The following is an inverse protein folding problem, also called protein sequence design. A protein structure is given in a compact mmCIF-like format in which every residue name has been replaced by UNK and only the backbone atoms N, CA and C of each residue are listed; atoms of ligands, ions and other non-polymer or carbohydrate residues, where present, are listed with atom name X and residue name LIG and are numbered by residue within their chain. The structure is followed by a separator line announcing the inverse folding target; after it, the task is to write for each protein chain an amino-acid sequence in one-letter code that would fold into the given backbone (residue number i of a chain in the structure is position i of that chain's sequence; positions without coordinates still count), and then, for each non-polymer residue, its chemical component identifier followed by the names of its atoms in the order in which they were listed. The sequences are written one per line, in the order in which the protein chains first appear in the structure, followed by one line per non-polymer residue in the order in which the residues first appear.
data_IF_671102708448
#
_entry.id   IF_671102708448
#
_cell.length_a   1.000
_cell.length_b   1.000
_cell.length_c   1.000
_cell.angle_alpha   90.00
_cell.angle_beta   90.00
_cell.angle_gamma   90.00
#
_symmetry.space_group_name_H-M   'P 1'
#
loop_
_entity.id
_entity.type
_entity.pdbx_description
1 polymer ?
#
# COMPACT_ATOMS: atom_id res chain seq x y z
N UNK A 1 16.61 28.19 33.25
CA UNK A 1 15.65 29.13 32.17
C UNK A 1 16.54 29.12 31.14
N UNK A 2 15.77 28.43 29.86
CA UNK A 2 16.34 28.39 28.31
C UNK A 2 15.07 28.57 27.84
N UNK A 3 14.41 29.89 27.09
CA UNK A 3 13.26 30.25 26.70
C UNK A 3 13.12 29.32 25.66
N UNK A 4 11.92 28.67 25.05
CA UNK A 4 11.50 28.34 24.07
C UNK A 4 10.57 29.31 23.17
N UNK A 5 11.50 29.50 21.70
CA UNK A 5 10.47 29.94 20.26
C UNK A 5 9.80 29.49 19.74
N UNK A 6 8.88 30.27 20.32
CA UNK A 6 7.66 29.49 19.56
C UNK A 6 7.30 30.01 18.02
N UNK A 7 7.83 29.20 16.69
CA UNK A 7 7.31 29.89 15.38
C UNK A 7 6.03 29.75 15.46
N UNK A 8 5.69 30.67 14.90
CA UNK A 8 4.18 31.07 14.22
C UNK A 8 4.25 31.05 12.97
N UNK A 9 3.52 30.06 12.50
CA UNK A 9 3.02 30.18 10.74
C UNK A 9 2.38 30.84 10.72
N UNK A 10 2.67 31.85 9.68
CA UNK A 10 1.68 32.78 9.18
C UNK A 10 0.79 32.13 8.10
N UNK A 11 -0.55 31.79 8.07
CA UNK A 11 -1.46 31.88 7.33
C UNK A 11 -2.10 32.59 6.37
N UNK A 12 -1.58 32.41 5.20
CA UNK A 12 -1.88 33.04 3.81
C UNK A 12 -3.01 32.71 3.31
N UNK A 13 -3.94 33.80 3.61
CA UNK A 13 -5.36 33.16 2.82
C UNK A 13 -5.15 33.86 1.49
N UNK A 14 -4.61 33.44 0.49
CA UNK A 14 -5.16 34.00 -0.82
C UNK A 14 -7.05 33.54 -1.34
N UNK A 15 -7.40 35.32 -1.19
CA UNK A 15 -8.92 35.32 -1.44
C UNK A 15 -8.40 35.15 -3.22
N UNK A 16 -9.32 34.65 -4.05
CA UNK A 16 -9.28 34.97 -6.00
C UNK A 16 -10.96 34.34 -5.45
N UNK A 17 -10.80 36.02 -5.86
CA UNK A 17 -12.56 36.43 -6.45
C UNK A 17 -12.75 35.70 -8.08
N UNK A 18 -14.18 35.46 -8.42
CA UNK A 18 -14.80 34.78 -9.64
C UNK A 18 -14.16 35.26 -10.97
N UNK A 19 -14.73 34.48 -11.75
CA UNK A 19 -15.58 35.12 -12.83
C UNK A 19 -15.74 33.52 -13.24
N UNK A 20 -17.58 33.33 -13.45
CA UNK A 20 -17.83 32.69 -14.94
C UNK A 20 -18.09 31.59 -15.15
N UNK A 21 -18.92 30.73 -14.93
CA UNK A 21 -19.86 29.83 -15.57
C UNK A 21 -20.39 29.79 -16.64
N UNK A 22 -20.08 28.78 -17.88
CA UNK A 22 -20.62 28.76 -18.92
C UNK A 22 -21.77 27.63 -18.79
N UNK A 23 -23.07 28.12 -18.93
CA UNK A 23 -24.29 27.47 -19.11
C UNK A 23 -23.82 25.98 -20.00
N UNK A 24 -24.63 25.09 -19.32
CA UNK A 24 -25.02 23.45 -20.55
C UNK A 24 -25.96 24.53 -21.94
N UNK A 25 -24.97 23.50 -23.02
CA UNK A 25 -26.12 23.61 -24.58
C UNK A 25 -25.80 22.66 -24.91
N UNK A 26 -27.13 21.88 -24.62
CA UNK A 26 -27.51 20.77 -25.66
C UNK A 26 -27.55 20.97 -26.98
N UNK A 27 -26.85 20.12 -27.76
CA UNK A 27 -26.94 20.22 -29.18
C UNK A 27 -26.94 18.51 -29.47
N UNK A 28 -27.99 17.83 -29.48
CA UNK A 28 -28.44 16.78 -30.47
C UNK A 28 -27.64 17.45 -31.82
N UNK A 29 -27.00 16.60 -32.68
CA UNK A 29 -26.68 16.08 -34.08
C UNK A 29 -25.39 16.40 -34.60
N UNK A 30 -25.61 14.93 -35.43
CA UNK A 30 -25.00 14.48 -36.55
C UNK A 30 -24.16 13.02 -36.24
N UNK A 31 -24.53 12.04 -36.75
CA UNK A 31 -24.58 10.56 -36.74
C UNK A 31 -24.47 10.49 -38.45
N UNK A 32 -23.42 10.78 -38.74
CA UNK A 32 -22.89 10.35 -39.88
C UNK A 32 -22.60 9.01 -40.18
N UNK A 33 -23.12 8.30 -41.05
CA UNK A 33 -22.93 7.07 -41.22
C UNK A 33 -21.40 6.93 -42.29
N UNK A 34 -20.55 6.41 -41.81
CA UNK A 34 -19.30 5.89 -42.12
C UNK A 34 -19.50 4.32 -42.60
N UNK A 35 -19.83 4.04 -43.81
CA UNK A 35 -20.17 2.72 -44.89
C UNK A 35 -18.26 2.66 -44.74
N UNK A 36 -18.94 1.34 -44.07
CA UNK A 36 -17.01 0.44 -44.76
C UNK A 36 -17.30 -0.16 -45.90
N UNK A 37 -16.54 0.03 -46.69
CA UNK A 37 -16.08 -0.79 -48.21
C UNK A 37 -15.20 -2.34 -47.74
N UNK A 38 -16.13 -3.36 -47.83
CA UNK A 38 -15.24 -4.43 -48.79
C UNK A 38 -14.55 -5.69 -47.72
N UNK A 39 -15.49 -6.65 -47.15
CA UNK A 39 -15.43 -8.13 -46.95
C UNK A 39 -14.35 -8.58 -47.27
N UNK A 40 -13.31 -8.69 -46.78
CA UNK A 40 -12.39 -9.66 -47.03
C UNK A 40 -12.06 -11.00 -45.39
N UNK A 41 -12.89 -12.15 -45.97
CA UNK A 41 -12.40 -13.02 -44.56
C UNK A 41 -11.13 -13.55 -44.64
N UNK A 42 -10.39 -12.80 -43.46
CA UNK A 42 -8.98 -13.60 -43.16
C UNK A 42 -9.27 -14.28 -41.80
N UNK A 43 -9.03 -15.39 -41.22
CA UNK A 43 -8.73 -15.85 -40.23
C UNK A 43 -7.93 -14.91 -39.87
N UNK A 44 -7.58 -14.33 -38.45
CA UNK A 44 -7.39 -13.62 -37.50
C UNK A 44 -7.53 -14.33 -36.39
N UNK A 45 -6.94 -15.28 -35.77
CA UNK A 45 -6.63 -15.81 -34.56
C UNK A 45 -5.87 -14.12 -34.11
N UNK A 46 -6.67 -14.13 -33.15
CA UNK A 46 -6.04 -12.83 -32.49
C UNK A 46 -5.06 -13.50 -30.84
N UNK A 47 -3.87 -13.69 -31.54
CA UNK A 47 -2.04 -13.83 -30.60
C UNK A 47 -2.70 -12.52 -29.88
N UNK A 48 -2.94 -13.09 -28.52
CA UNK A 48 -2.21 -12.47 -27.17
C UNK A 48 -1.22 -11.97 -27.43
N UNK A 49 -0.60 -10.88 -27.17
CA UNK A 49 0.63 -10.49 -27.40
C UNK A 49 1.21 -10.73 -26.76
N UNK A 50 1.91 -12.01 -27.01
CA UNK A 50 3.08 -12.53 -26.30
C UNK A 50 4.01 -11.38 -25.43
N UNK A 51 4.07 -12.12 -23.97
CA UNK A 51 4.49 -11.54 -22.54
C UNK A 51 5.83 -11.21 -23.00
N UNK A 52 6.97 -10.46 -23.04
CA UNK A 52 7.64 -10.18 -23.59
C UNK A 52 9.01 -11.23 -21.94
N UNK A 53 9.51 -12.21 -22.70
CA UNK A 53 10.40 -13.08 -21.83
C UNK A 53 11.39 -11.84 -21.00
N UNK A 54 11.62 -11.76 -19.64
CA UNK A 54 12.49 -11.32 -19.02
C UNK A 54 13.66 -11.43 -19.86
N UNK A 55 14.74 -10.70 -20.42
CA UNK A 55 16.12 -11.12 -21.12
C UNK A 55 16.49 -11.85 -19.72
N UNK A 56 17.33 -12.27 -19.64
CA UNK A 56 18.44 -12.72 -18.57
C UNK A 56 19.06 -11.46 -17.66
N UNK A 57 18.57 -10.68 -17.13
CA UNK A 57 18.90 -9.34 -16.16
C UNK A 57 19.43 -10.58 -14.85
N UNK A 58 19.97 -9.18 -14.93
CA UNK A 58 21.13 -9.70 -13.23
C UNK A 58 20.14 -8.92 -12.50
N UNK A 59 19.92 -9.63 -11.41
CA UNK A 59 19.21 -10.29 -10.22
C UNK A 59 20.09 -8.59 -9.33
N UNK A 60 19.52 -7.87 -9.20
CA UNK A 60 20.11 -7.03 -8.01
C UNK A 60 19.85 -7.09 -6.58
N UNK A 61 20.84 -6.81 -6.25
CA UNK A 61 20.74 -7.19 -4.52
C UNK A 61 20.29 -6.18 -4.08
N UNK A 62 19.30 -6.04 -3.04
CA UNK A 62 18.90 -4.80 -1.95
C UNK A 62 19.32 -3.59 -1.84
N UNK A 63 20.74 -3.39 -1.72
CA UNK A 63 21.57 -2.31 -1.86
C UNK A 63 21.55 -1.61 -3.55
N UNK A 64 21.75 -2.71 -4.02
CA UNK A 64 21.76 -2.17 -5.31
C UNK A 64 20.54 -1.34 -6.40
N UNK A 65 19.45 -2.15 -5.45
CA UNK A 65 18.05 -1.65 -5.28
C UNK A 65 17.65 -0.18 -4.83
N UNK A 66 18.14 -0.30 -3.78
CA UNK A 66 18.25 1.01 -2.88
C UNK A 66 18.97 2.47 -3.89
N UNK A 67 20.25 2.15 -4.53
CA UNK A 67 20.65 2.78 -5.13
C UNK A 67 20.47 2.70 -6.70
N UNK A 68 19.82 2.14 -6.83
CA UNK A 68 19.46 2.24 -8.66
C UNK A 68 18.69 3.84 -8.66
N UNK A 69 18.47 4.12 -9.79
CA UNK A 69 18.19 5.55 -10.55
C UNK A 69 16.73 4.58 -11.47
N UNK A 70 15.43 5.68 -11.00
CA UNK A 70 14.36 5.12 -11.50
C UNK A 70 13.91 4.53 -12.95
N UNK A 71 14.84 5.19 -13.87
CA UNK A 71 14.92 5.85 -15.24
C UNK A 71 15.57 4.13 -16.04
N UNK A 72 15.86 3.14 -15.24
CA UNK A 72 16.30 2.04 -15.66
C UNK A 72 15.44 0.56 -14.82
N UNK A 73 15.06 -0.02 -15.95
CA UNK A 73 14.09 -1.26 -15.24
C UNK A 73 15.50 -1.99 -13.96
N UNK A 74 14.57 -2.65 -13.28
CA UNK A 74 15.80 -3.14 -11.96
C UNK A 74 14.81 -4.87 -11.72
N UNK A 75 15.98 -5.95 -11.90
CA UNK A 75 15.19 -7.07 -11.49
C UNK A 75 15.75 -7.32 -10.41
N UNK A 76 14.67 -7.98 -9.71
CA UNK A 76 14.90 -8.41 -7.85
C UNK A 76 14.21 -9.27 -7.96
N UNK A 77 14.79 -10.33 -7.35
CA UNK A 77 14.17 -11.79 -6.71
C UNK A 77 14.17 -12.02 -5.21
N UNK A 78 12.98 -11.78 -4.47
CA UNK A 78 12.35 -12.08 -3.28
C UNK A 78 10.71 -12.97 -2.97
N UNK A 79 10.56 -13.04 -1.52
CA UNK A 79 9.64 -14.02 -1.08
C UNK A 79 8.24 -12.80 -0.89
N UNK A 80 6.80 -13.49 -1.53
CA UNK A 80 5.50 -13.05 -1.07
C UNK A 80 5.71 -12.98 0.48
N UNK A 81 5.13 -11.91 1.00
CA UNK A 81 4.84 -12.02 2.62
C UNK A 81 3.16 -11.27 2.71
N UNK A 82 2.80 -10.53 1.61
CA UNK A 82 1.40 -9.63 2.01
C UNK A 82 1.30 -9.84 0.28
N UNK A 83 -0.57 -9.28 -0.20
CA UNK A 83 -1.48 -9.47 -1.11
C UNK A 83 -2.63 -8.47 -1.33
N UNK A 84 -2.84 -8.02 -1.71
CA UNK A 84 -4.10 -7.14 -1.61
C UNK A 84 -4.76 -7.71 -2.45
N UNK A 85 -5.92 -7.60 -2.47
CA UNK A 85 -6.95 -8.59 -3.19
C UNK A 85 -7.09 -7.79 -4.44
N UNK A 86 -7.01 -9.42 -5.64
CA UNK A 86 -7.04 -8.76 -7.12
C UNK A 86 -8.01 -8.21 -7.35
N UNK A 87 -7.99 -6.74 -8.56
CA UNK A 87 -8.91 -6.12 -8.90
C UNK A 87 -8.49 -5.85 -10.06
N UNK A 88 -9.52 -5.80 -10.92
CA UNK A 88 -9.22 -5.14 -12.75
C UNK A 88 -7.96 -5.74 -13.03
N UNK A 89 -7.56 -6.73 -12.92
CA UNK A 89 -6.27 -7.39 -14.02
C UNK A 89 -5.22 -7.17 -12.92
N UNK A 90 -5.17 -6.81 -11.48
CA UNK A 90 -3.85 -6.23 -11.26
C UNK A 90 -4.23 -6.99 -9.73
N UNK A 91 -3.10 -6.36 -8.57
CA UNK A 91 -2.71 -7.05 -7.42
C UNK A 91 -1.37 -5.88 -6.42
N UNK A 92 -1.28 -5.22 -6.32
CA UNK A 92 -0.08 -4.97 -5.23
C UNK A 92 0.21 -6.01 -4.40
N UNK A 93 1.59 -5.88 -4.07
CA UNK A 93 2.14 -6.97 -3.31
C UNK A 93 3.86 -6.96 -2.57
N UNK A 94 3.57 -7.19 -1.40
CA UNK A 94 4.91 -6.48 -0.75
C UNK A 94 6.05 -8.16 -0.41
N UNK A 95 6.98 -8.25 -0.97
CA UNK A 95 8.01 -9.08 -1.25
C UNK A 95 8.95 -9.10 -0.21
N UNK A 96 9.67 -9.68 0.82
CA UNK A 96 10.88 -9.76 1.50
C UNK A 96 11.62 -10.76 1.63
N UNK A 97 12.80 -10.82 2.04
CA UNK A 97 14.14 -11.41 2.38
C UNK A 97 14.76 -10.90 3.16
N UNK A 98 16.16 -12.11 3.39
CA UNK A 98 16.79 -11.39 4.48
C UNK A 98 17.46 -10.21 4.49
N UNK A 99 17.79 -9.86 2.94
CA UNK A 99 18.46 -8.29 2.67
C UNK A 99 17.61 -7.03 3.14
N UNK A 100 16.23 -7.22 2.46
CA UNK A 100 15.18 -6.02 2.62
C UNK A 100 13.81 -6.46 1.91
N UNK A 101 13.11 -5.69 2.03
CA UNK A 101 11.85 -5.72 1.56
C UNK A 101 11.40 -4.80 0.30
N UNK A 102 10.32 -5.25 -0.59
CA UNK A 102 9.90 -4.24 -1.45
C UNK A 102 8.66 -4.63 -1.91
N UNK A 103 8.19 -3.57 -1.54
CA UNK A 103 6.63 -2.79 -2.38
C UNK A 103 6.39 -3.30 -4.22
N UNK A 104 5.82 -3.84 -4.74
CA UNK A 104 5.18 -3.80 -5.95
C UNK A 104 3.56 -3.25 -6.03
N UNK A 105 3.65 -2.07 -6.85
CA UNK A 105 2.54 -1.61 -6.87
C UNK A 105 1.87 -1.50 -8.16
N UNK A 106 0.36 -2.26 -7.97
CA UNK A 106 -0.24 -2.47 -9.43
C UNK A 106 0.13 -3.44 -10.40
N UNK A 107 0.64 -4.76 -9.84
CA UNK A 107 1.56 -5.43 -10.34
C UNK A 107 -0.04 -6.13 -11.66
N UNK A 108 0.59 -5.78 -12.98
CA UNK A 108 -0.86 -6.52 -13.54
C UNK A 108 -0.48 -8.48 -13.81
N UNK A 109 -1.85 -9.04 -13.35
CA UNK A 109 -2.54 -10.49 -13.36
C UNK A 109 -3.11 -10.84 -13.73
N UNK A 110 -3.36 -12.32 -14.39
CA UNK A 110 -4.72 -12.77 -14.76
C UNK A 110 -5.34 -13.40 -13.29
N UNK A 111 -6.48 -13.62 -13.10
CA UNK A 111 -7.24 -14.57 -12.21
C UNK A 111 -6.07 -15.61 -11.58
N UNK A 112 -5.67 -16.25 -12.57
CA UNK A 112 -4.79 -17.60 -11.99
C UNK A 112 -3.47 -17.38 -11.90
N UNK A 113 -2.80 -16.66 -12.50
CA UNK A 113 -1.84 -15.71 -12.16
C UNK A 113 -1.66 -15.33 -10.55
N UNK A 114 -2.68 -14.55 -9.89
CA UNK A 114 -3.03 -14.28 -8.81
C UNK A 114 -3.29 -15.86 -8.03
N UNK A 115 -3.56 -16.29 -7.67
CA UNK A 115 -4.19 -17.58 -7.22
C UNK A 115 -2.90 -18.52 -7.31
N UNK A 116 -1.72 -17.90 -8.15
CA UNK A 116 -0.25 -18.84 -7.93
C UNK A 116 0.35 -17.77 -7.14
N UNK A 117 0.18 -16.98 -6.79
CA UNK A 117 0.67 -16.16 -5.95
C UNK A 117 -0.15 -16.11 -4.09
N UNK A 118 1.08 -16.97 -3.75
CA UNK A 118 0.91 -17.43 -2.25
C UNK A 118 1.79 -16.86 -1.46
N UNK A 119 1.70 -16.78 -0.15
CA UNK A 119 2.50 -16.41 0.79
C UNK A 119 4.02 -17.24 1.10
N UNK A 120 4.59 -16.56 0.86
CA UNK A 120 6.50 -17.20 1.23
C UNK A 120 6.56 -17.97 -0.74
N UNK A 121 6.04 -17.88 -0.97
CA UNK A 121 6.22 -18.01 -2.59
C UNK A 121 7.34 -17.18 -2.79
N UNK A 122 8.54 -17.75 -3.85
CA UNK A 122 9.55 -16.80 -4.39
C UNK A 122 9.14 -16.22 -6.02
N UNK A 123 9.74 -14.78 -6.23
CA UNK A 123 9.20 -14.67 -7.23
C UNK A 123 10.55 -13.68 -7.83
N UNK A 124 10.85 -13.57 -9.01
CA UNK A 124 11.58 -12.71 -9.73
C UNK A 124 10.75 -11.71 -10.41
N UNK A 125 10.76 -10.55 -9.91
CA UNK A 125 10.11 -9.23 -10.83
C UNK A 125 10.78 -8.27 -11.31
N UNK A 126 10.45 -7.60 -12.68
CA UNK A 126 11.33 -6.56 -13.06
C UNK A 126 10.25 -5.45 -13.55
N UNK A 127 10.87 -4.39 -13.00
CA UNK A 127 9.79 -3.04 -13.01
C UNK A 127 10.79 -1.64 -12.74
N UNK A 128 10.53 -0.83 -12.59
CA UNK A 128 11.08 0.58 -12.15
C UNK A 128 10.72 1.03 -10.99
N UNK A 129 11.50 1.08 -10.32
CA UNK A 129 12.00 1.80 -9.11
C UNK A 129 11.11 3.55 -9.17
N UNK A 130 10.32 3.51 -8.19
CA UNK A 130 9.76 4.87 -8.02
C UNK A 130 9.61 5.19 -6.56
N UNK A 131 9.09 6.34 -6.21
CA UNK A 131 9.00 6.52 -4.84
C UNK A 131 7.23 7.66 -5.15
N UNK A 132 6.34 7.31 -4.14
CA UNK A 132 5.11 7.69 -3.83
C UNK A 132 5.09 8.26 -2.21
N UNK A 133 4.97 9.62 -1.85
CA UNK A 133 4.67 10.14 -0.88
C UNK A 133 5.72 9.50 0.49
N UNK A 134 7.26 9.40 -0.09
CA UNK A 134 8.59 8.23 0.69
C UNK A 134 8.23 7.42 0.97
N UNK A 135 7.24 6.12 -0.08
CA UNK A 135 7.01 4.86 0.28
C UNK A 135 8.21 4.51 -1.33
N UNK A 136 8.68 4.08 -1.20
CA UNK A 136 9.78 3.19 -2.36
C UNK A 136 9.26 2.12 -2.83
N UNK A 137 8.92 1.59 -4.00
CA UNK A 137 7.87 0.91 -4.66
C UNK A 137 8.77 0.51 -6.69
N UNK A 138 8.02 -0.60 -6.72
CA UNK A 138 8.25 -1.19 -8.35
C UNK A 138 6.64 -0.84 -8.92
N UNK A 139 6.87 0.15 -10.08
CA UNK A 139 5.61 -0.05 -10.79
C UNK A 139 6.31 0.00 -12.76
N UNK A 140 4.93 -0.28 -13.23
CA UNK A 140 5.53 -1.12 -14.70
C UNK A 140 5.74 -2.40 -14.21
N UNK A 141 5.63 -3.18 -13.57
CA UNK A 141 6.20 -4.73 -13.33
C UNK A 141 5.82 -5.73 -13.55
N UNK A 142 6.58 -7.10 -13.89
CA UNK A 142 6.14 -8.10 -14.57
C UNK A 142 6.78 -9.15 -13.47
N UNK A 143 6.70 -10.01 -13.54
CA UNK A 143 6.99 -11.31 -12.53
C UNK A 143 7.04 -12.45 -13.24
N UNK A 144 7.79 -13.60 -12.90
CA UNK A 144 8.15 -15.15 -12.68
C UNK A 144 7.69 -15.93 -11.40
N UNK A 145 6.90 -16.51 -11.52
CA UNK A 145 7.24 -17.52 -10.37
C UNK A 145 8.24 -18.25 -10.26
N UNK A 146 9.27 -18.51 -9.18
CA UNK A 146 9.93 -19.29 -8.65
C UNK A 146 10.33 -20.06 -7.72
N UNK A 147 10.57 -21.37 -7.77
CA UNK A 147 10.55 -22.45 -6.79
C UNK A 147 11.34 -21.99 -5.55
N UNK A 148 11.00 -21.88 -4.10
CA UNK A 148 11.45 -21.23 -2.90
C UNK A 148 10.12 -21.36 -2.08
N UNK A 149 10.69 -21.23 -0.91
CA UNK A 149 9.75 -20.44 0.04
C UNK A 149 10.14 -20.23 1.19
N UNK A 150 10.25 -18.73 1.69
CA UNK A 150 10.43 -18.11 2.60
C UNK A 150 9.38 -17.44 2.78
N UNK A 151 9.21 -17.11 4.75
CA UNK A 151 8.42 -16.34 5.77
C UNK A 151 9.00 -15.56 6.54
N UNK A 152 9.31 -14.26 6.42
CA UNK A 152 10.05 -13.22 7.28
C UNK A 152 9.75 -13.05 8.46
N UNK A 153 10.36 -13.68 9.72
CA UNK A 153 9.96 -12.89 11.41
C UNK A 153 9.95 -11.44 11.38
N UNK A 154 8.85 -11.14 11.56
CA UNK A 154 8.19 -9.53 11.88
C UNK A 154 9.61 -9.12 12.57
N UNK A 155 10.10 -7.82 11.90
CA UNK A 155 11.22 -6.95 13.30
C UNK A 155 10.32 -6.28 14.15
N UNK A 156 10.63 -6.53 15.07
CA UNK A 156 10.36 -5.47 16.72
C UNK A 156 10.06 -4.19 16.28
N UNK A 157 9.06 -3.23 15.97
CA UNK A 157 9.27 -1.68 15.89
C UNK A 157 8.86 -1.14 16.75
N UNK A 158 8.70 -1.96 18.04
CA UNK A 158 7.82 -1.23 19.18
C UNK A 158 8.54 0.14 19.82
N UNK A 159 9.72 0.05 20.04
CA UNK A 159 10.76 1.35 20.57
C UNK A 159 11.03 2.12 19.48
N UNK A 160 10.62 2.02 18.30
CA UNK A 160 11.11 2.92 17.00
C UNK A 160 10.20 3.98 16.60
N UNK A 161 8.97 3.87 16.90
CA UNK A 161 8.07 4.53 16.74
C UNK A 161 8.31 6.04 16.12
N UNK A 162 9.19 6.90 16.99
CA UNK A 162 10.12 8.17 17.31
C UNK A 162 11.54 8.19 16.32
N UNK A 163 11.51 6.93 15.74
CA UNK A 163 13.29 6.91 15.44
C UNK A 163 12.71 6.71 13.20
N UNK A 164 14.29 8.01 13.06
CA UNK A 164 14.10 8.06 11.87
C UNK A 164 14.67 6.55 11.12
N UNK A 165 15.20 5.57 12.38
CA UNK A 165 15.56 3.87 11.26
C UNK A 165 14.14 3.03 10.83
N UNK A 166 13.13 3.98 11.18
CA UNK A 166 11.79 3.05 10.55
C UNK A 166 11.77 3.18 9.41
N UNK A 167 12.94 4.46 8.79
CA UNK A 167 12.71 4.49 7.55
C UNK A 167 13.11 3.09 6.70
N UNK A 168 14.12 2.50 7.44
CA UNK A 168 15.14 1.21 6.36
C UNK A 168 14.40 0.18 6.52
N UNK A 169 13.17 0.50 7.63
CA UNK A 169 12.76 -1.03 7.36
C UNK A 169 11.23 -0.47 6.81
N UNK A 170 11.17 0.13 5.65
CA UNK A 170 10.18 -0.09 4.77
C UNK A 170 9.64 -1.23 3.96
N UNK A 171 8.22 -1.21 3.90
CA UNK A 171 7.84 -2.44 3.46
C UNK A 171 8.12 -3.91 3.69
N UNK A 172 8.93 -4.15 5.21
CA UNK A 172 8.72 -4.87 5.75
C UNK A 172 8.14 -5.67 6.58
N UNK A 173 7.94 -6.64 6.87
CA UNK A 173 6.73 -7.41 8.13
C UNK A 173 7.61 -7.02 9.57
N UNK A 174 6.30 -6.21 10.34
CA UNK A 174 7.12 -5.54 11.31
C UNK A 174 5.83 -6.17 12.46
N UNK A 175 6.07 -5.93 13.88
CA UNK A 175 5.61 -5.77 14.63
C UNK A 175 5.62 -5.00 15.86
N UNK A 176 4.85 -4.40 16.47
CA UNK A 176 4.15 -3.53 17.56
C UNK A 176 3.44 -4.19 18.73
N UNK A 177 4.41 -4.04 19.74
CA UNK A 177 4.30 -4.50 21.25
C UNK A 177 3.99 -3.27 22.49
N UNK A 178 2.43 -4.37 22.93
CA UNK A 178 2.03 -3.31 23.91
C UNK A 178 1.68 -1.36 23.24
N UNK A 179 0.90 -1.44 22.40
CA UNK A 179 0.52 -0.50 21.72
C UNK A 179 -0.73 0.24 22.75
N UNK A 180 -0.76 1.39 23.27
CA UNK A 180 -2.10 1.48 23.85
C UNK A 180 -3.05 2.14 22.60
N UNK A 181 -3.83 2.62 22.87
CA UNK A 181 -4.96 2.75 21.79
C UNK A 181 -5.25 4.10 22.23
N UNK A 182 -5.14 5.27 21.47
CA UNK A 182 -4.84 6.65 21.86
C UNK A 182 -6.32 7.52 20.94
N UNK A 183 -6.94 8.39 21.26
CA UNK A 183 -7.98 9.02 20.63
C UNK A 183 -7.71 9.43 19.02
N UNK A 184 -9.03 9.16 18.38
CA UNK A 184 -8.48 9.71 17.14
C UNK A 184 -8.56 11.59 17.06
N UNK A 185 -8.37 12.08 15.98
CA UNK A 185 -8.35 13.41 16.02
C UNK A 185 -9.75 14.17 16.46
N UNK A 186 -10.87 13.29 16.52
CA UNK A 186 -11.72 14.26 17.45
C UNK A 186 -12.03 13.90 18.87
N UNK A 187 -11.21 13.37 19.23
CA UNK A 187 -10.65 13.20 20.76
C UNK A 187 -11.49 11.92 21.81
N UNK A 188 -12.09 11.80 20.94
CA UNK A 188 -13.48 10.52 21.39
C UNK A 188 -13.69 9.09 20.61
N UNK A 189 -12.79 9.21 19.32
CA UNK A 189 -13.02 7.75 18.30
C UNK A 189 -11.84 7.18 18.79
N UNK A 190 -12.02 5.74 18.80
CA UNK A 190 -11.12 5.11 18.82
C UNK A 190 -10.57 4.45 17.79
N UNK A 191 -11.14 4.57 16.61
CA UNK A 191 -10.48 4.36 15.26
C UNK A 191 -12.17 5.19 14.31
N UNK A 192 -11.35 5.07 13.00
CA UNK A 192 -12.04 6.22 11.89
C UNK A 192 -12.63 5.42 10.55
N UNK A 193 -13.62 5.05 10.03
CA UNK A 193 -13.89 4.49 8.82
C UNK A 193 -12.99 6.04 7.88
N UNK A 194 -12.31 5.45 6.81
CA UNK A 194 -11.38 6.28 6.09
C UNK A 194 -10.52 7.50 6.75
N UNK A 195 -9.38 8.03 5.97
CA UNK A 195 -8.69 8.90 6.94
C UNK A 195 -9.11 10.45 7.52
N UNK A 196 -10.45 10.81 7.41
CA UNK A 196 -11.15 11.53 7.32
C UNK A 196 -12.75 11.31 8.06
N UNK A 197 -12.69 10.10 8.57
CA UNK A 197 -14.05 9.41 9.19
C UNK A 197 -14.95 9.71 8.08
N UNK A 198 -15.09 9.91 7.09
CA UNK A 198 -16.18 9.80 5.95
C UNK A 198 -16.69 8.78 5.17
N UNK A 199 -15.92 7.31 5.86
CA UNK A 199 -16.29 6.43 5.58
C UNK A 199 -17.06 5.42 6.00
N UNK A 200 -17.65 4.34 5.80
CA UNK A 200 -18.09 2.94 6.60
C UNK A 200 -18.44 1.62 6.44
N UNK A 201 -18.74 1.12 7.10
CA UNK A 201 -18.49 -0.02 7.16
C UNK A 201 -19.09 -1.13 5.91
N UNK A 202 -20.48 -0.54 5.53
CA UNK A 202 -21.27 -1.00 4.51
C UNK A 202 -20.40 -0.45 2.84
N UNK A 203 -19.36 0.85 3.08
CA UNK A 203 -18.47 1.23 1.68
C UNK A 203 -16.85 0.08 2.30
N UNK A 204 -16.97 -0.56 2.81
CA UNK A 204 -15.54 -1.58 2.98
C UNK A 204 -14.28 -0.68 3.22
N UNK A 205 -14.62 0.50 3.77
CA UNK A 205 -13.82 1.61 4.29
C UNK A 205 -12.62 0.88 4.53
N UNK A 206 -11.77 1.84 4.73
CA UNK A 206 -10.10 1.46 5.37
C UNK A 206 -10.32 2.15 6.78
N UNK A 207 -9.98 1.14 7.66
CA UNK A 207 -10.19 1.79 9.46
C UNK A 207 -8.14 2.22 9.75
N UNK A 208 -8.83 3.73 10.27
CA UNK A 208 -7.45 4.17 10.64
C UNK A 208 -7.77 4.32 12.55
N UNK A 209 -6.63 4.03 12.75
CA UNK A 209 -6.29 4.05 14.69
C UNK A 209 -5.22 4.36 14.94
N UNK A 210 -5.19 5.29 15.87
CA UNK A 210 -3.83 5.57 16.37
C UNK A 210 -3.44 4.79 17.83
N UNK A 211 -2.56 4.54 17.96
CA UNK A 211 -1.19 4.07 19.14
C UNK A 211 -0.24 4.19 19.39
N UNK A 212 0.52 4.49 20.67
CA UNK A 212 0.83 4.83 21.51
C UNK A 212 1.96 3.54 22.38
N UNK A 213 3.22 3.78 21.92
CA UNK A 213 3.98 3.35 23.11
C UNK A 213 5.21 3.90 23.53
N UNK A 214 5.43 4.01 24.90
CA UNK A 214 6.55 4.66 25.75
C UNK A 214 6.55 6.05 25.13
N UNK A 215 5.38 6.79 25.14
CA UNK A 215 5.19 8.26 24.84
C UNK A 215 5.24 8.84 22.93
N UNK A 216 5.77 7.84 22.12
CA UNK A 216 5.69 8.08 20.58
C UNK A 216 4.39 7.35 20.54
N UNK A 217 3.56 7.76 19.15
CA UNK A 217 2.49 7.96 18.67
C UNK A 217 2.57 7.37 17.03
N UNK A 218 1.86 6.51 16.86
CA UNK A 218 1.45 6.25 15.26
C UNK A 218 0.16 6.25 14.96
N UNK A 219 0.51 6.74 13.84
CA UNK A 219 -1.48 5.97 13.37
C UNK A 219 -1.20 5.22 12.15
N UNK A 220 -1.72 3.82 12.59
CA UNK A 220 -2.08 2.64 11.75
C UNK A 220 -3.51 2.69 11.09
N UNK A 221 -3.07 1.26 9.84
CA UNK A 221 -4.03 1.57 8.77
C UNK A 221 -4.25 -0.25 8.93
N UNK A 222 -5.76 -0.47 8.77
CA UNK A 222 -5.66 -1.73 8.15
C UNK A 222 -6.64 -1.31 6.53
N UNK A 223 -5.97 -1.86 5.91
CA UNK A 223 -6.24 -1.79 4.57
C UNK A 223 -7.39 -2.57 3.97
N UNK A 224 -8.92 -2.13 3.71
CA UNK A 224 -9.70 -3.04 3.34
C UNK A 224 -9.29 -3.72 1.95
N UNK A 225 -8.74 -3.41 1.23
CA UNK A 225 -8.36 -4.13 -0.03
C UNK A 225 -6.86 -5.23 0.18
N UNK A 226 -6.06 -5.30 1.22
CA UNK A 226 -5.71 -6.11 1.88
C UNK A 226 -6.33 -7.34 3.08
N UNK A 227 -7.10 -6.62 4.32
CA UNK A 227 -7.77 -7.46 4.48
C UNK A 227 -8.81 -7.70 4.82
N UNK A 228 -9.71 -7.01 3.85
CA UNK A 228 -11.29 -7.40 3.77
C UNK A 228 -12.28 -7.12 5.35
N UNK A 229 -13.29 -6.89 4.65
CA UNK A 229 -14.17 -6.45 5.99
C UNK A 229 -14.56 -7.30 6.88
N UNK A 230 -14.54 -8.71 6.24
CA UNK A 230 -15.08 -9.79 6.92
C UNK A 230 -13.77 -10.50 7.72
N UNK A 231 -12.66 -9.92 7.96
CA UNK A 231 -11.51 -10.32 8.14
C UNK A 231 -11.31 -10.11 9.99
N UNK A 232 -10.78 -11.21 10.57
CA UNK A 232 -10.59 -10.98 11.87
C UNK A 232 -9.82 -9.73 12.74
N UNK A 233 -8.94 -9.10 11.83
CA UNK A 233 -8.18 -7.85 12.14
C UNK A 233 -9.56 -6.82 11.78
N UNK A 234 -10.06 -6.80 10.68
CA UNK A 234 -11.07 -5.85 10.67
C UNK A 234 -11.95 -5.63 11.73
N UNK A 235 -12.74 -6.53 11.71
CA UNK A 235 -13.76 -6.61 13.02
C UNK A 235 -13.10 -6.59 14.38
N UNK A 236 -11.61 -6.81 14.84
CA UNK A 236 -11.48 -6.60 16.23
C UNK A 236 -10.87 -4.95 16.58
N UNK A 237 -10.60 -4.37 15.07
CA UNK A 237 -10.15 -2.89 15.12
C UNK A 237 -11.29 -2.20 15.24
N UNK A 238 -13.20 -2.62 14.77
CA UNK A 238 -14.31 -1.98 14.88
C UNK A 238 -14.49 -2.48 16.34
N UNK A 239 -13.68 -2.58 17.67
CA UNK A 239 -14.31 -3.10 18.53
C UNK A 239 -13.29 -2.22 20.21
N UNK A 240 -12.13 -1.61 19.54
CA UNK A 240 -11.04 -1.18 19.91
C UNK A 240 -11.65 0.37 20.85
N UNK A 241 -11.18 -0.06 21.85
CA UNK A 241 -11.58 1.41 22.94
C UNK A 241 -10.93 1.83 23.22
N UNK A 242 -10.42 3.29 23.54
CA UNK A 242 -9.55 4.12 23.98
C UNK A 242 -9.13 3.41 24.84
N UNK A 243 -7.67 3.32 25.34
CA UNK A 243 -6.84 3.03 26.37
C UNK A 243 -6.71 1.08 26.23
N UNK A 244 -6.91 0.59 25.53
CA UNK A 244 -7.15 -1.02 25.57
C UNK A 244 -5.51 -0.84 25.04
N UNK A 245 -4.65 -2.09 25.20
CA UNK A 245 -3.60 -2.52 24.93
C UNK A 245 -3.91 -3.58 24.52
N UNK A 246 -2.43 -3.49 22.74
CA UNK A 246 -3.17 -4.39 22.11
C UNK A 246 -1.47 -4.62 21.37
N UNK A 247 -1.33 -5.47 20.97
CA UNK A 247 0.12 -5.59 19.92
C UNK A 247 -0.32 -6.37 18.48
N UNK A 248 0.42 -5.34 17.20
CA UNK A 248 -0.03 -5.94 16.15
C UNK A 248 0.90 -6.01 15.24
N UNK A 249 0.71 -6.59 14.60
CA UNK A 249 1.95 -7.02 13.02
C UNK A 249 1.24 -6.60 11.68
N UNK A 250 1.92 -6.64 10.53
CA UNK A 250 1.62 -6.34 9.84
C UNK A 250 2.97 -5.94 8.70
N UNK A 251 2.54 -4.50 7.87
CA UNK A 251 3.71 -4.13 6.84
C UNK A 251 3.94 -2.48 6.99
N UNK A 252 5.40 -2.80 7.12
CA UNK A 252 5.59 -0.85 7.69
C UNK A 252 5.68 -0.39 6.20
N UNK A 253 4.39 -0.22 6.03
CA UNK A 253 4.26 1.43 4.72
C UNK A 253 4.61 2.83 4.99
N UNK A 254 4.48 3.12 3.93
CA UNK A 254 4.94 4.63 3.91
C UNK A 254 4.20 5.82 3.61
N UNK A 255 4.05 6.51 4.24
CA UNK A 255 2.90 8.11 3.31
C UNK A 255 3.31 9.11 4.04
N UNK A 256 4.42 9.83 3.73
CA UNK A 256 4.79 11.16 4.50
C UNK A 256 5.61 10.32 5.90
N UNK A 257 5.74 9.51 5.90
CA UNK A 257 5.96 9.37 7.43
C UNK A 257 5.63 7.72 7.57
N UNK A 258 5.91 7.02 8.85
CA UNK A 258 5.22 5.73 9.00
C UNK A 258 3.71 5.73 8.79
N UNK A 259 3.22 4.80 8.00
CA UNK A 259 2.06 4.14 8.39
C UNK A 259 1.76 2.69 8.07
N UNK A 260 1.87 2.39 9.10
CA UNK A 260 1.89 0.60 9.05
C UNK A 260 0.79 -0.06 8.64
N UNK A 261 0.60 -1.05 7.78
CA UNK A 261 -0.76 -1.92 7.75
C UNK A 261 -0.69 -2.88 8.50
N UNK A 262 -2.14 -2.96 9.13
CA UNK A 262 -2.06 -4.25 10.31
C UNK A 262 -2.70 -5.45 9.74
N UNK A 263 -2.14 -6.32 9.62
CA UNK A 263 -2.94 -7.56 9.16
C UNK A 263 -3.16 -8.63 10.34
N UNK A 264 -2.99 -8.23 11.55
CA UNK A 264 -2.55 -9.08 12.57
C UNK A 264 -3.08 -8.04 13.94
N UNK A 265 -4.40 -8.39 15.10
CA UNK A 265 -3.98 -7.78 16.11
C UNK A 265 -4.23 -9.18 17.15
N UNK A 266 -3.35 -8.63 18.33
CA UNK A 266 -3.74 -9.41 19.37
C UNK A 266 -3.93 -8.96 20.51
N UNK A 267 -4.98 -8.86 21.27
CA UNK A 267 -5.34 -8.18 22.53
C UNK A 267 -4.32 -8.66 23.58
N UNK A 268 -3.77 -7.68 24.58
CA UNK A 268 -3.00 -7.94 25.39
C UNK A 268 -3.82 -7.13 26.94
N UNK A 269 -4.84 -8.69 27.04
CA UNK A 269 -5.71 -8.93 28.40
C UNK A 269 -4.71 -7.95 29.46
N UNK A 270 -5.22 -6.76 29.43
CA UNK A 270 -4.62 -6.51 30.89
C UNK A 270 -5.35 -7.39 32.12
N UNK A 271 -4.40 -7.66 33.09
CA UNK A 271 -5.00 -8.25 34.30
C UNK A 271 -5.84 -7.42 35.38
#
# INVERSE_FOLDING_TARGET
MRRCKALAFLLICFFLIGCGLPQAANSEADLEEYRLPGTKTTDDTTAVPARKEPRQETVASYSEYLSSAGDQPITIESYLQEKEAWNEGKTSLWLQDEEGAYYIYHLPCSPEEYDALYVGRKLRVSGYKTEFSGNLQLTDAGFLLLDGTYIASPFDASDFLDSDELYYHQNQRVRFRNMKIEPMFDGVSAFYYGWDNSGSSEKQSDLYFTASNSGATCTFLVKSSLCGAESDVYRTVQEFRIGDTVSLEGILSWYNGPQPLVTSVTAVNGA
#
